data_IF_239500216795
#
_entry.id   IF_239500216795
#
_cell.length_a   1.000
_cell.length_b   1.000
_cell.length_c   1.000
_cell.angle_alpha   90.00
_cell.angle_beta   90.00
_cell.angle_gamma   90.00
#
_symmetry.space_group_name_H-M   'P 1'
#
loop_
_entity.id
_entity.type
_entity.pdbx_description
1 polymer ?
#
# COMPACT_ATOMS: atom_id res chain seq x y z
N UNK A 1 37.43 -26.51 -1.56
CA UNK A 1 36.65 -25.46 -2.41
C UNK A 1 35.34 -25.95 -2.66
N UNK A 2 34.01 -25.88 -1.84
CA UNK A 2 33.07 -26.76 -2.34
C UNK A 2 32.03 -25.39 -2.26
N UNK A 3 31.40 -25.42 -3.70
CA UNK A 3 30.30 -24.94 -4.11
C UNK A 3 28.94 -25.73 -3.75
N UNK A 4 28.76 -24.96 -2.04
CA UNK A 4 27.68 -25.57 -1.44
C UNK A 4 26.30 -24.32 -2.15
N UNK A 5 25.85 -24.80 -3.21
CA UNK A 5 24.60 -24.07 -4.12
C UNK A 5 23.80 -24.07 -2.61
N UNK A 6 23.97 -23.14 -1.42
CA UNK A 6 22.90 -22.60 -0.82
C UNK A 6 21.60 -22.00 -1.82
N UNK A 7 20.75 -22.69 -1.64
CA UNK A 7 19.60 -22.12 -2.36
C UNK A 7 18.84 -20.81 -1.40
N UNK A 8 19.84 -19.68 -1.67
CA UNK A 8 19.11 -18.89 -1.06
C UNK A 8 17.79 -17.80 -1.22
N UNK A 9 16.87 -17.92 -1.14
CA UNK A 9 15.98 -17.80 -1.62
C UNK A 9 15.69 -16.01 -0.46
N UNK A 10 15.58 -15.30 -1.15
CA UNK A 10 15.25 -13.85 -0.66
C UNK A 10 16.24 -12.84 -1.38
N UNK A 11 16.12 -11.41 -0.94
CA UNK A 11 16.84 -9.89 -1.49
C UNK A 11 18.41 -10.43 -1.23
N UNK A 12 18.89 -10.48 -1.93
CA UNK A 12 20.69 -10.26 -1.49
C UNK A 12 21.26 -9.14 -0.33
N UNK A 13 20.14 -8.47 -1.12
CA UNK A 13 20.54 -6.84 -0.78
C UNK A 13 20.57 -6.82 0.68
N UNK A 14 19.21 -7.17 1.73
CA UNK A 14 18.53 -7.08 2.41
C UNK A 14 19.10 -8.42 3.43
N UNK A 15 19.30 -9.34 3.05
CA UNK A 15 19.15 -10.48 3.58
C UNK A 15 20.97 -10.16 4.48
N UNK A 16 20.20 -10.66 6.18
CA UNK A 16 21.24 -10.78 7.40
C UNK A 16 22.43 -11.23 6.65
N UNK A 17 23.81 -11.31 7.27
CA UNK A 17 25.23 -12.18 6.89
C UNK A 17 24.77 -13.80 7.94
N UNK A 18 23.99 -13.90 8.66
CA UNK A 18 23.49 -15.28 9.32
C UNK A 18 22.91 -16.37 8.04
N UNK A 19 22.65 -15.89 7.05
CA UNK A 19 21.92 -16.20 5.69
C UNK A 19 23.12 -17.60 5.32
N UNK A 20 24.47 -17.67 5.63
CA UNK A 20 25.24 -18.51 5.17
C UNK A 20 24.92 -20.34 5.65
N UNK A 21 24.97 -19.99 6.83
CA UNK A 21 25.30 -21.03 7.77
C UNK A 21 23.85 -21.69 7.86
N UNK A 22 23.84 -23.13 7.59
CA UNK A 22 22.71 -24.29 7.69
C UNK A 22 21.64 -23.98 8.29
N UNK A 23 21.65 -22.90 9.09
CA UNK A 23 20.81 -22.40 10.10
C UNK A 23 19.62 -21.43 9.68
N UNK A 24 18.60 -21.72 9.93
CA UNK A 24 17.07 -21.59 9.68
C UNK A 24 17.35 -20.00 9.85
N UNK A 25 16.33 -18.58 9.49
CA UNK A 25 16.22 -17.21 9.76
C UNK A 25 15.31 -17.39 10.75
N UNK A 26 16.16 -16.22 11.67
CA UNK A 26 15.69 -15.53 12.94
C UNK A 26 14.83 -14.37 13.06
N UNK A 27 14.32 -14.61 14.10
CA UNK A 27 13.50 -13.42 14.28
C UNK A 27 13.93 -12.23 14.12
N UNK A 28 15.27 -12.03 13.99
CA UNK A 28 16.44 -10.80 13.99
C UNK A 28 16.98 -10.37 12.69
N UNK A 29 16.40 -11.73 12.03
CA UNK A 29 17.17 -11.36 10.67
C UNK A 29 15.85 -10.57 9.68
N UNK A 30 14.72 -10.54 10.16
CA UNK A 30 13.45 -9.70 9.65
C UNK A 30 13.91 -8.41 10.22
N UNK A 31 14.35 -8.12 11.51
CA UNK A 31 14.57 -6.68 11.98
C UNK A 31 15.85 -5.77 11.42
N UNK A 32 16.88 -6.95 11.25
CA UNK A 32 18.38 -6.16 10.55
C UNK A 32 17.85 -6.13 8.61
N UNK A 33 16.86 -7.14 8.48
CA UNK A 33 16.40 -6.78 6.67
C UNK A 33 15.79 -5.11 6.33
N UNK A 34 15.05 -4.67 7.77
CA UNK A 34 14.12 -3.90 7.94
C UNK A 34 15.28 -2.65 8.40
N UNK A 35 16.29 -2.95 9.25
CA UNK A 35 17.57 -1.60 9.43
C UNK A 35 17.89 -1.26 8.01
N UNK A 36 18.32 -2.53 7.23
CA UNK A 36 18.92 -1.95 5.91
C UNK A 36 18.00 -1.17 5.18
N UNK A 37 16.69 -1.13 5.18
CA UNK A 37 16.03 -0.92 4.49
C UNK A 37 15.25 0.32 4.80
N UNK A 38 15.83 0.56 6.19
CA UNK A 38 15.88 2.02 6.79
C UNK A 38 17.02 3.14 6.41
N UNK A 39 18.17 2.32 6.45
CA UNK A 39 19.52 2.84 6.05
C UNK A 39 19.46 3.10 4.27
N UNK A 40 18.83 2.64 3.61
CA UNK A 40 18.42 2.85 1.92
C UNK A 40 17.99 4.11 2.19
N UNK A 41 16.67 3.85 2.77
CA UNK A 41 15.74 5.09 2.38
C UNK A 41 16.29 6.50 3.24
N UNK A 42 17.70 6.16 4.16
CA UNK A 42 17.96 7.57 4.15
C UNK A 42 19.40 7.82 3.58
N UNK A 43 19.75 7.13 2.96
CA UNK A 43 21.53 7.31 2.23
C UNK A 43 20.95 7.09 1.04
N UNK A 44 19.61 7.11 0.05
CA UNK A 44 19.35 6.67 -1.29
C UNK A 44 19.54 5.21 -1.66
N UNK A 45 20.81 4.60 -0.82
CA UNK A 45 21.42 3.16 -1.62
C UNK A 45 22.47 2.55 -0.81
N UNK A 46 22.29 1.26 -0.68
CA UNK A 46 23.50 0.56 0.32
C UNK A 46 24.48 0.37 -0.48
N UNK A 47 25.83 0.37 0.26
CA UNK A 47 27.30 0.37 -0.28
C UNK A 47 27.12 -1.36 -1.06
N UNK A 48 26.89 -1.67 -1.06
CA UNK A 48 26.56 -3.17 -1.67
C UNK A 48 25.59 -3.55 -3.14
N UNK A 49 25.14 -1.85 -3.21
CA UNK A 49 23.63 -1.85 -4.11
C UNK A 49 24.18 -2.62 -5.60
N UNK A 50 25.63 -2.35 -5.91
CA UNK A 50 25.64 -2.25 -7.18
C UNK A 50 26.81 -3.81 -7.15
N UNK A 51 27.03 -4.43 -6.40
CA UNK A 51 27.13 -5.69 -6.01
C UNK A 51 26.78 -6.82 -6.43
N UNK A 52 26.68 -7.57 -7.48
CA UNK A 52 26.84 -8.76 -8.40
C UNK A 52 26.32 -10.27 -7.69
N UNK A 53 27.74 -10.54 -6.96
CA UNK A 53 28.04 -11.53 -6.24
C UNK A 53 28.15 -11.57 -4.78
N UNK A 54 27.38 -13.00 -4.34
CA UNK A 54 27.09 -13.43 -2.94
C UNK A 54 28.17 -12.71 -2.32
N UNK A 55 29.23 -13.35 -2.52
CA UNK A 55 30.75 -13.44 -2.06
C UNK A 55 31.02 -11.76 -1.69
N UNK A 56 30.97 -11.32 -2.76
CA UNK A 56 31.31 -9.29 -2.65
C UNK A 56 30.34 -8.89 -1.84
N UNK A 57 29.16 -9.28 -1.70
CA UNK A 57 27.71 -7.99 -1.16
C UNK A 57 28.53 -8.42 0.38
N UNK A 58 28.11 -9.97 0.78
CA UNK A 58 28.92 -10.30 2.07
C UNK A 58 30.28 -9.56 2.50
N UNK A 59 31.73 -9.76 1.78
CA UNK A 59 32.55 -8.85 2.12
C UNK A 59 32.21 -7.58 2.50
N UNK A 60 31.31 -7.21 1.80
CA UNK A 60 31.16 -5.42 1.61
C UNK A 60 30.22 -5.54 3.61
N UNK A 61 29.08 -6.12 3.31
CA UNK A 61 28.33 -6.42 4.57
C UNK A 61 29.21 -6.26 6.10
N UNK A 62 30.26 -7.36 6.22
CA UNK A 62 30.95 -7.67 6.78
C UNK A 62 32.23 -6.08 7.53
N UNK A 63 32.49 -5.38 6.40
CA UNK A 63 33.56 -5.07 6.47
C UNK A 63 32.52 -3.25 7.41
N UNK A 64 31.12 -3.00 6.62
CA UNK A 64 30.92 -1.69 6.54
C UNK A 64 29.91 -2.14 8.44
N UNK A 65 29.50 -3.51 8.71
CA UNK A 65 28.14 -3.32 9.86
C UNK A 65 29.29 -2.82 11.03
N UNK A 66 30.38 -2.04 10.86
CA UNK A 66 31.94 -1.91 12.00
C UNK A 66 31.05 -0.35 11.94
N UNK A 67 31.93 -0.01 12.72
CA UNK A 67 31.46 1.83 13.72
C UNK A 67 30.63 2.72 12.64
N UNK A 68 30.69 2.34 11.44
CA UNK A 68 30.07 2.92 10.45
C UNK A 68 28.99 2.82 9.70
N UNK A 69 28.07 1.52 10.09
CA UNK A 69 27.07 1.21 9.78
C UNK A 69 25.68 2.68 9.64
N UNK A 70 25.41 2.50 11.45
CA UNK A 70 24.41 3.86 11.01
C UNK A 70 24.79 5.20 11.75
N UNK A 71 25.97 5.48 11.15
CA UNK A 71 26.52 6.55 11.66
C UNK A 71 25.45 8.03 10.95
N UNK A 72 25.10 7.18 9.80
CA UNK A 72 24.24 8.40 9.24
C UNK A 72 22.54 8.72 10.01
N UNK A 73 22.70 7.56 11.00
CA UNK A 73 21.12 7.17 11.21
C UNK A 73 21.10 8.17 12.87
N UNK A 74 19.65 8.90 13.56
CA UNK A 74 19.75 8.73 14.90
C UNK A 74 20.52 8.16 16.29
N UNK A 75 21.41 8.60 16.70
CA UNK A 75 22.17 8.04 17.78
C UNK A 75 21.73 6.92 18.78
N UNK A 76 20.42 6.35 18.63
CA UNK A 76 19.37 5.44 18.92
C UNK A 76 19.68 4.28 18.74
N UNK A 77 19.38 4.57 17.26
CA UNK A 77 19.90 3.14 15.90
C UNK A 77 21.17 2.47 16.16
N UNK A 78 22.16 3.13 17.05
CA UNK A 78 23.24 2.33 17.76
C UNK A 78 23.15 1.19 18.68
N UNK A 79 22.09 1.74 19.59
CA UNK A 79 22.14 0.88 20.19
C UNK A 79 20.97 -0.38 19.83
N UNK A 80 19.81 0.08 19.01
CA UNK A 80 19.51 -1.03 18.58
C UNK A 80 20.00 -2.04 17.23
N UNK A 81 21.24 -1.56 16.83
CA UNK A 81 21.79 -2.15 15.88
C UNK A 81 22.88 -3.42 16.53
N UNK A 82 23.26 -2.90 18.03
CA UNK A 82 24.03 -3.57 18.69
C UNK A 82 23.36 -4.80 19.29
N UNK A 83 22.33 -4.66 19.53
CA UNK A 83 20.80 -5.19 20.37
C UNK A 83 20.91 -6.50 19.19
N UNK A 84 20.11 -6.01 17.92
CA UNK A 84 20.08 -7.23 17.21
C UNK A 84 21.20 -7.95 16.43
N UNK A 85 22.67 -7.39 16.57
CA UNK A 85 23.56 -8.05 16.01
C UNK A 85 24.20 -9.12 17.04
N UNK A 86 23.24 -9.10 18.46
CA UNK A 86 24.30 -9.49 18.99
C UNK A 86 23.00 -11.02 20.02
N UNK A 87 21.58 -10.77 19.00
CA UNK A 87 20.74 -11.79 19.47
C UNK A 87 21.15 -13.02 18.86
N UNK A 88 20.71 -14.09 19.90
CA UNK A 88 21.08 -15.89 19.10
C UNK A 88 19.93 -15.74 18.52
N UNK A 89 20.30 -17.27 17.34
CA UNK A 89 19.12 -17.36 16.33
C UNK A 89 17.74 -17.50 17.53
N UNK A 90 17.49 -18.36 18.07
CA UNK A 90 15.89 -18.45 18.83
C UNK A 90 15.74 -17.33 19.82
N UNK A 91 17.03 -16.13 20.00
CA UNK A 91 16.51 -15.17 20.75
C UNK A 91 15.48 -14.81 20.39
N UNK A 92 14.80 -13.78 21.31
CA UNK A 92 14.21 -12.82 21.42
C UNK A 92 14.22 -11.32 21.29
N UNK A 93 14.16 -10.82 20.25
CA UNK A 93 14.13 -9.60 19.94
C UNK A 93 13.60 -8.74 20.85
N UNK A 94 14.29 -7.94 21.79
CA UNK A 94 13.53 -6.82 22.74
C UNK A 94 12.82 -5.39 21.87
N UNK A 95 11.34 -6.25 21.75
CA UNK A 95 10.55 -4.99 20.56
C UNK A 95 10.53 -3.91 21.40
N UNK A 96 9.85 -4.03 22.48
CA UNK A 96 9.37 -2.90 23.26
C UNK A 96 10.39 -1.79 23.36
N UNK A 97 12.00 -2.47 23.56
CA UNK A 97 12.98 -1.07 23.46
C UNK A 97 13.43 -0.89 22.22
N UNK A 98 13.08 -1.48 21.08
CA UNK A 98 13.26 -0.81 19.82
C UNK A 98 12.76 0.18 19.69
N UNK A 99 10.94 0.03 20.13
CA UNK A 99 9.76 0.41 19.59
C UNK A 99 10.06 1.86 20.40
N UNK A 100 10.86 1.64 21.93
CA UNK A 100 10.92 2.93 22.52
C UNK A 100 12.02 3.93 21.78
N UNK A 101 13.35 3.21 21.15
CA UNK A 101 14.00 4.14 21.03
C UNK A 101 13.93 4.85 19.83
N UNK A 102 13.11 4.19 19.02
CA UNK A 102 12.55 4.43 17.47
C UNK A 102 11.74 5.45 17.64
N UNK A 103 10.75 5.98 18.82
CA UNK A 103 10.07 7.28 19.17
C UNK A 103 10.91 8.21 19.82
N UNK A 104 11.98 7.51 20.38
CA UNK A 104 12.61 8.59 21.07
C UNK A 104 13.91 9.13 20.05
N UNK A 105 14.19 8.76 18.88
CA UNK A 105 14.42 9.25 17.97
C UNK A 105 13.98 9.90 17.08
N UNK A 106 12.23 9.74 16.95
CA UNK A 106 11.56 10.59 16.76
C UNK A 106 10.98 12.06 17.10
N UNK A 107 11.81 11.97 18.27
CA UNK A 107 11.09 13.25 19.14
C UNK A 107 12.41 14.14 19.10
N UNK A 108 13.40 13.00 18.84
CA UNK A 108 14.71 14.40 19.25
C UNK A 108 15.46 14.69 17.98
N UNK A 109 14.35 14.61 16.92
CA UNK A 109 14.66 15.07 15.27
C UNK A 109 13.18 15.66 15.19
N UNK A 110 12.00 15.81 15.95
CA UNK A 110 11.13 16.61 15.63
C UNK A 110 10.27 16.37 15.09
N UNK A 111 10.18 14.85 14.80
CA UNK A 111 9.07 13.95 13.84
C UNK A 111 7.97 14.07 14.72
N UNK A 112 6.77 14.57 13.91
CA UNK A 112 5.55 14.15 14.36
C UNK A 112 5.24 12.86 13.98
N UNK A 113 4.88 11.95 14.85
CA UNK A 113 5.11 10.06 14.18
C UNK A 113 3.61 10.29 14.42
N UNK A 114 2.08 10.94 14.61
CA UNK A 114 0.78 11.49 14.20
C UNK A 114 0.13 11.78 12.96
N UNK A 115 1.61 12.76 12.23
CA UNK A 115 1.12 13.44 10.88
C UNK A 115 1.11 12.07 10.01
N UNK A 116 0.15 12.17 9.14
CA UNK A 116 -0.50 11.26 7.91
C UNK A 116 0.96 11.81 6.71
N UNK A 117 1.02 10.57 6.04
CA UNK A 117 1.92 10.64 5.25
C UNK A 117 1.58 11.06 3.79
N UNK A 118 2.28 11.22 3.11
CA UNK A 118 1.94 11.96 1.32
C UNK A 118 1.03 11.25 0.85
N UNK A 119 1.47 10.04 0.70
CA UNK A 119 0.42 9.16 0.06
C UNK A 119 -0.53 9.20 0.83
N UNK A 120 -1.02 9.03 2.28
CA UNK A 120 -2.72 9.32 3.15
C UNK A 120 -2.73 10.11 2.83
N UNK A 121 -2.20 11.75 2.43
CA UNK A 121 -2.78 12.83 2.40
C UNK A 121 -3.46 13.02 0.66
N UNK A 122 -2.77 12.89 -0.35
CA UNK A 122 -2.63 12.54 -1.69
C UNK A 122 -4.00 11.56 -2.03
N UNK A 123 -4.46 10.09 -1.27
CA UNK A 123 -5.27 9.49 -1.54
C UNK A 123 -6.51 10.47 -1.01
N UNK A 124 -6.71 10.94 0.22
CA UNK A 124 -7.64 11.61 0.87
C UNK A 124 -7.91 12.72 -0.35
N UNK A 125 -6.97 13.68 -0.86
CA UNK A 125 -7.67 14.48 -1.90
C UNK A 125 -8.07 14.25 -3.15
N UNK A 126 -7.44 12.90 -3.54
CA UNK A 126 -8.19 11.71 -4.67
C UNK A 126 -9.43 11.52 -4.25
N UNK A 127 -10.33 11.13 -3.44
CA UNK A 127 -11.46 10.88 -2.30
C UNK A 127 -12.54 11.57 -2.72
N UNK A 128 -11.99 12.99 -2.15
CA UNK A 128 -12.36 14.13 -2.02
C UNK A 128 -13.01 14.56 -3.33
N UNK A 129 -12.19 14.51 -4.52
CA UNK A 129 -12.32 14.85 -5.90
C UNK A 129 -13.52 14.35 -6.68
N UNK A 130 -13.13 12.76 -6.03
CA UNK A 130 -14.45 11.63 -6.71
C UNK A 130 -15.63 11.85 -6.16
N UNK A 131 -15.56 12.77 -4.67
CA UNK A 131 -17.20 12.92 -3.64
C UNK A 131 -17.38 14.46 -4.61
N UNK A 132 -16.67 15.54 -5.41
CA UNK A 132 -17.06 16.49 -5.63
C UNK A 132 -17.72 16.29 -7.00
N UNK A 133 -16.99 15.35 -7.84
CA UNK A 133 -17.48 14.95 -9.40
C UNK A 133 -18.75 14.39 -9.26
N UNK A 134 -18.87 13.19 -8.41
CA UNK A 134 -20.06 12.43 -7.83
C UNK A 134 -21.01 13.15 -7.75
N UNK A 135 -21.28 14.35 -7.04
CA UNK A 135 -22.38 15.29 -6.77
C UNK A 135 -23.30 15.56 -7.81
N UNK A 136 -24.44 15.15 -7.80
CA UNK A 136 -25.28 15.52 -9.32
C UNK A 136 -25.35 16.92 -9.31
N UNK A 137 -25.06 17.71 -10.49
CA UNK A 137 -25.42 18.37 -10.95
C UNK A 137 -26.82 18.98 -11.18
N UNK A 138 -27.20 19.79 -9.63
CA UNK A 138 -28.63 20.13 -9.90
C UNK A 138 -29.56 20.56 -11.09
N UNK A 139 -28.74 21.32 -12.09
CA UNK A 139 -29.41 21.57 -13.09
C UNK A 139 -29.68 20.21 -13.60
N UNK A 140 -28.56 19.74 -13.97
CA UNK A 140 -28.68 18.32 -15.05
C UNK A 140 -30.11 17.74 -14.10
N UNK A 141 -29.87 17.18 -12.60
CA UNK A 141 -30.93 16.12 -12.16
C UNK A 141 -32.56 17.16 -12.44
N UNK A 142 -32.25 18.01 -11.83
CA UNK A 142 -33.75 19.02 -12.08
C UNK A 142 -34.30 18.45 -14.16
N UNK A 143 -33.27 18.86 -14.66
CA UNK A 143 -33.61 18.69 -16.40
C UNK A 143 -34.22 17.31 -16.81
N UNK A 144 -33.51 16.34 -15.83
CA UNK A 144 -33.73 15.03 -16.33
C UNK A 144 -34.82 14.77 -15.53
N UNK A 145 -35.51 15.14 -14.03
CA UNK A 145 -36.78 14.51 -13.62
C UNK A 145 -37.86 15.73 -14.74
N UNK A 146 -37.95 16.94 -14.81
CA UNK A 146 -38.69 17.26 -16.07
C UNK A 146 -38.83 16.58 -17.33
N UNK A 147 -37.89 16.23 -17.81
CA UNK A 147 -38.04 15.45 -19.04
C UNK A 147 -38.77 14.22 -18.85
N UNK A 148 -38.86 13.20 -17.48
CA UNK A 148 -39.15 11.88 -17.00
C UNK A 148 -40.96 12.07 -17.02
N UNK A 149 -41.40 13.57 -16.59
CA UNK A 149 -42.44 13.88 -16.48
C UNK A 149 -42.72 13.44 -17.76
N UNK A 150 -42.43 14.64 -18.50
CA UNK A 150 -42.89 15.10 -19.74
C UNK A 150 -43.28 13.87 -20.77
N UNK A 151 -42.39 12.83 -20.28
CA UNK A 151 -42.13 11.36 -20.86
C UNK A 151 -43.58 10.44 -20.44
N UNK A 152 -43.72 10.59 -19.18
CA UNK A 152 -45.04 9.88 -18.24
C UNK A 152 -46.22 10.42 -19.10
N UNK A 153 -45.83 11.81 -19.23
CA UNK A 153 -47.78 12.35 -19.88
C UNK A 153 -47.95 11.65 -21.52
N UNK A 154 -46.61 11.93 -22.06
CA UNK A 154 -47.14 11.46 -23.39
C UNK A 154 -47.65 10.20 -23.42
N UNK A 155 -46.93 9.08 -22.51
CA UNK A 155 -46.97 7.57 -22.09
C UNK A 155 -48.07 7.32 -21.81
N UNK A 156 -48.59 8.01 -21.13
CA UNK A 156 -50.12 7.87 -20.28
C UNK A 156 -51.62 8.47 -21.48
N UNK A 157 -50.99 9.60 -22.82
CA UNK A 157 -51.96 10.24 -23.16
C UNK A 157 -51.99 9.54 -24.40
N UNK A 158 -50.94 8.34 -24.63
CA UNK A 158 -51.01 7.88 -26.07
C UNK A 158 -51.50 6.51 -25.31
N UNK A 159 -51.29 5.70 -24.55
CA UNK A 159 -51.94 4.69 -24.01
C UNK A 159 -53.71 5.21 -23.78
N UNK A 160 -54.00 6.47 -22.92
CA UNK A 160 -55.76 6.86 -22.78
C UNK A 160 -55.80 6.64 -24.81
N UNK A 161 -55.35 7.12 -25.89
CA UNK A 161 -55.45 7.17 -26.83
C UNK A 161 -56.08 6.07 -27.30
N UNK A 162 -54.90 5.53 -27.26
CA UNK A 162 -55.11 3.61 -27.85
C UNK A 162 -55.93 2.64 -27.18
N UNK A 163 -56.40 3.12 -26.02
CA UNK A 163 -57.29 2.58 -25.09
C UNK A 163 -58.94 3.10 -25.95
N UNK A 164 -59.17 4.17 -26.02
CA UNK A 164 -60.17 5.24 -26.62
C UNK A 164 -60.30 4.54 -27.60
N UNK A 165 -59.32 4.26 -29.02
CA UNK A 165 -59.74 3.77 -30.45
C UNK A 165 -59.98 2.32 -30.25
N UNK A 166 -59.57 1.62 -29.61
CA UNK A 166 -59.32 0.07 -29.02
C UNK A 166 -61.00 -0.34 -28.34
N UNK A 167 -61.63 0.77 -27.91
CA UNK A 167 -62.91 0.49 -27.49
C UNK A 167 -64.21 0.80 -28.46
N UNK A 168 -63.84 2.32 -29.51
CA UNK A 168 -64.39 2.26 -30.76
C UNK A 168 -64.36 1.15 -31.07
N UNK A 169 -63.25 0.55 -31.85
CA UNK A 169 -63.46 -0.60 -32.58
C UNK A 169 -63.92 -1.66 -32.05
N UNK A 170 -64.16 -1.92 -30.98
CA UNK A 170 -65.07 -2.94 -30.08
C UNK A 170 -66.39 -2.72 -30.30
N UNK A 171 -66.83 -1.24 -30.28
CA UNK A 171 -68.35 -0.91 -30.66
C UNK A 171 -68.75 -0.47 -32.07
N UNK A 172 -67.68 -0.36 -33.03
CA UNK A 172 -68.04 -0.48 -34.48
C UNK A 172 -68.01 -2.11 -35.13
N UNK A 173 -67.31 -3.24 -34.29
CA UNK A 173 -66.95 -4.26 -35.01
C UNK A 173 -67.73 -5.08 -34.83
N UNK A 174 -68.83 -5.18 -35.49
CA UNK A 174 -69.82 -6.15 -36.01
C UNK A 174 -69.15 -7.18 -37.09
N UNK A 175 -69.15 -8.44 -36.67
CA UNK A 175 -69.30 -9.73 -37.55
C UNK A 175 -68.37 -9.50 -39.49
N UNK A 176 -67.08 -10.26 -39.12
CA UNK A 176 -66.83 -11.19 -39.94
C UNK A 176 -66.32 -12.28 -39.44
N UNK A 177 -66.85 -13.60 -40.18
CA UNK A 177 -67.25 -14.82 -40.03
C UNK A 177 -66.06 -15.50 -39.61
N UNK A 178 -65.79 -16.78 -39.21
CA UNK A 178 -65.46 -18.04 -39.87
C UNK A 178 -64.94 -18.08 -40.96
#
# INVERSE_FOLDING_TARGET
MTSLNSNFRGTLRYASLRTDHVFDLGRSDDLISLLYVMIEFRSGKLRWTSLKTKEEVWRMKDRYLGKEFVSCMPKQFEKIKVHLFNLEFFAEPDYLMIAKLMKEAAVENGIDLKQAFEQEIEMDELREDVKNQSKPDFTHTLLMQNRLQVVERLISQRFFLRAKVWRKNQQYGVNIKK
#
